data_IF_306078787630
#
_entry.id   IF_306078787630
#
_cell.length_a   1.000
_cell.length_b   1.000
_cell.length_c   1.000
_cell.angle_alpha   90.00
_cell.angle_beta   90.00
_cell.angle_gamma   90.00
#
_symmetry.space_group_name_H-M   'P 1'
#
loop_
_entity.id
_entity.type
_entity.pdbx_description
1 polymer ?
#
# COMPACT_ATOMS: atom_id res chain seq x y z
N UNK A 1 29.55 -2.91 -13.20
CA UNK A 1 30.50 -2.27 -12.26
C UNK A 1 28.87 -1.43 -11.60
N UNK A 2 27.92 -1.31 -11.14
CA UNK A 2 26.90 -0.36 -10.61
C UNK A 2 26.00 -1.73 -9.69
N UNK A 3 25.94 -2.97 -10.22
CA UNK A 3 25.75 -3.95 -9.19
C UNK A 3 26.72 -4.26 -7.70
N UNK A 4 27.91 -3.91 -8.17
CA UNK A 4 29.02 -3.93 -7.10
C UNK A 4 28.63 -2.71 -5.73
N UNK A 5 28.27 -1.81 -6.48
CA UNK A 5 28.07 -0.62 -5.41
C UNK A 5 26.75 -1.00 -4.89
N UNK A 6 25.74 -1.08 -5.80
CA UNK A 6 24.39 -1.73 -4.61
C UNK A 6 24.50 -2.97 -3.89
N UNK A 7 25.41 -3.99 -4.13
CA UNK A 7 25.86 -4.68 -3.02
C UNK A 7 26.46 -4.65 -1.91
N UNK A 8 27.64 -3.59 -2.19
CA UNK A 8 28.10 -2.92 -1.00
C UNK A 8 27.61 -2.11 -0.14
N UNK A 9 26.44 -0.88 -0.63
CA UNK A 9 25.54 -0.55 0.25
C UNK A 9 24.75 -1.69 1.00
N UNK A 10 23.82 -2.57 0.07
CA UNK A 10 23.14 -3.45 0.90
C UNK A 10 23.95 -4.19 2.16
N UNK A 11 25.32 -4.47 1.68
CA UNK A 11 26.72 -4.94 2.70
C UNK A 11 26.24 -4.30 3.97
N UNK A 12 26.71 -2.99 3.98
CA UNK A 12 27.03 -2.16 4.96
C UNK A 12 25.91 -1.73 6.28
N UNK A 13 24.37 -1.72 5.61
CA UNK A 13 23.37 -1.82 5.82
C UNK A 13 22.81 -2.85 6.72
N UNK A 14 22.99 -3.93 6.21
CA UNK A 14 23.38 -5.60 6.68
C UNK A 14 24.35 -5.73 7.77
N UNK A 15 25.84 -4.81 8.12
CA UNK A 15 26.88 -5.40 8.57
C UNK A 15 26.34 -4.19 10.14
N UNK A 16 25.52 -3.44 9.55
CA UNK A 16 25.21 -2.30 10.44
C UNK A 16 23.67 -2.42 11.42
N UNK A 17 23.52 -4.37 11.17
CA UNK A 17 22.17 -4.75 12.10
C UNK A 17 21.00 -3.95 11.41
N UNK A 18 20.75 -2.62 11.10
CA UNK A 18 19.35 -1.90 10.57
C UNK A 18 18.39 -3.04 9.32
N UNK A 19 19.38 -3.53 8.49
CA UNK A 19 18.73 -4.56 7.27
C UNK A 19 17.58 -5.69 8.00
N UNK A 20 18.29 -6.20 9.43
CA UNK A 20 17.72 -7.34 10.02
C UNK A 20 16.65 -7.06 10.44
N UNK A 21 16.26 -5.84 11.40
CA UNK A 21 15.15 -5.02 12.28
C UNK A 21 13.80 -4.86 11.38
N UNK A 22 14.76 -3.87 10.23
CA UNK A 22 14.02 -3.73 9.00
C UNK A 22 13.07 -4.69 8.68
N UNK A 23 14.00 -5.59 7.98
CA UNK A 23 12.90 -6.89 7.22
C UNK A 23 12.04 -7.81 7.85
N UNK A 24 12.36 -8.03 9.84
CA UNK A 24 11.80 -8.46 10.63
C UNK A 24 10.48 -7.90 10.60
N UNK A 25 10.69 -6.55 10.90
CA UNK A 25 9.31 -6.09 10.80
C UNK A 25 8.18 -5.59 9.60
N UNK A 26 8.73 -5.70 8.52
CA UNK A 26 8.51 -6.01 7.12
C UNK A 26 8.37 -7.52 7.11
N UNK A 27 8.73 -8.71 7.59
CA UNK A 27 7.53 -9.41 7.31
C UNK A 27 7.06 -9.86 8.03
N UNK A 28 7.05 -9.46 9.16
CA UNK A 28 5.28 -9.09 10.54
C UNK A 28 4.60 -8.09 9.85
N UNK A 29 4.90 -7.20 9.33
CA UNK A 29 3.85 -6.96 8.82
C UNK A 29 3.27 -7.61 6.85
N UNK A 30 4.00 -8.08 6.39
CA UNK A 30 3.36 -9.17 5.80
C UNK A 30 2.40 -10.42 5.77
N UNK A 31 3.03 -10.96 6.98
CA UNK A 31 2.30 -11.56 7.70
C UNK A 31 0.51 -10.94 8.30
N UNK A 32 0.58 -9.85 8.84
CA UNK A 32 -0.72 -9.64 9.75
C UNK A 32 -0.95 -9.10 7.84
N UNK A 33 -0.73 -8.60 7.09
CA UNK A 33 -1.42 -8.22 6.03
C UNK A 33 -2.04 -9.17 5.15
N UNK A 34 -1.64 -10.56 5.50
CA UNK A 34 -1.96 -11.82 4.76
C UNK A 34 -2.99 -12.08 5.41
N UNK A 35 -3.03 -11.85 7.24
CA UNK A 35 -3.97 -12.79 7.99
C UNK A 35 -5.27 -11.22 7.92
N UNK A 36 -5.42 -9.70 7.13
CA UNK A 36 -6.38 -9.31 7.66
C UNK A 36 -6.94 -9.45 6.64
N UNK A 37 -6.49 -9.69 5.25
CA UNK A 37 -6.87 -9.82 3.68
C UNK A 37 -7.48 -11.65 3.64
N UNK A 38 -6.81 -12.38 4.37
CA UNK A 38 -7.95 -14.08 4.71
C UNK A 38 -8.96 -13.83 5.49
N UNK A 39 -8.65 -12.73 6.30
CA UNK A 39 -10.22 -12.53 6.99
C UNK A 39 -11.45 -11.94 6.52
N UNK A 40 -11.02 -10.69 5.66
CA UNK A 40 -11.84 -10.21 4.50
C UNK A 40 -12.33 -10.55 3.83
N UNK A 41 -12.00 -11.56 3.06
CA UNK A 41 -12.79 -12.38 2.41
C UNK A 41 -13.73 -12.71 2.57
N UNK A 42 -13.70 -13.89 3.40
CA UNK A 42 -15.20 -14.40 3.75
C UNK A 42 -16.35 -14.07 4.59
N UNK A 43 -15.73 -12.32 5.04
CA UNK A 43 -16.67 -11.70 5.70
C UNK A 43 -17.25 -11.01 4.52
N UNK A 44 -16.78 -10.66 3.37
CA UNK A 44 -17.34 -10.10 2.61
C UNK A 44 -18.26 -11.21 1.44
N UNK A 45 -17.59 -11.98 1.41
CA UNK A 45 -18.77 -12.94 1.06
C UNK A 45 -19.56 -13.38 1.56
N UNK A 46 -20.08 -13.08 2.72
CA UNK A 46 -21.03 -13.16 3.89
C UNK A 46 -22.04 -11.87 3.51
N UNK A 47 -21.37 -10.74 3.82
CA UNK A 47 -22.06 -9.45 3.45
C UNK A 47 -22.84 -9.63 1.53
N UNK A 48 -22.06 -9.92 0.86
CA UNK A 48 -22.77 -10.03 -0.46
C UNK A 48 -23.88 -11.55 -0.52
N UNK A 49 -23.67 -12.24 -0.02
CA UNK A 49 -24.79 -13.53 0.08
C UNK A 49 -25.78 -12.82 1.22
N UNK A 50 -25.84 -12.23 1.62
CA UNK A 50 -27.11 -11.69 2.48
C UNK A 50 -27.79 -10.14 1.40
N UNK A 51 -26.78 -9.50 0.43
CA UNK A 51 -27.21 -8.84 -0.38
C UNK A 51 -28.12 -9.15 -1.12
N UNK A 52 -27.87 -10.58 -2.05
CA UNK A 52 -28.48 -11.36 -2.91
C UNK A 52 -30.21 -11.86 -2.18
N UNK A 53 -29.71 -11.74 -0.99
CA UNK A 53 -30.90 -13.00 -0.40
C UNK A 53 -30.71 -13.97 0.17
N UNK A 54 -29.43 -14.67 -0.45
CA UNK A 54 -29.17 -16.38 0.28
C UNK A 54 -29.13 -16.50 1.62
N UNK A 55 -28.25 -15.31 2.14
CA UNK A 55 -27.96 -15.68 3.34
C UNK A 55 -29.37 -14.60 4.19
N UNK A 56 -30.33 -15.42 5.15
CA UNK A 56 -31.09 -14.46 6.25
C UNK A 56 -30.23 -13.89 7.20
N UNK A 57 -29.87 -13.09 7.47
CA UNK A 57 -29.38 -12.41 8.64
C UNK A 57 -30.48 -10.93 9.34
N UNK A 58 -30.29 -10.98 10.77
CA UNK A 58 -31.24 -9.86 11.05
C UNK A 58 -30.36 -8.39 10.28
N UNK A 59 -30.86 -7.38 10.17
CA UNK A 59 -30.63 -6.36 9.55
C UNK A 59 -29.29 -5.54 10.30
N UNK A 60 -29.80 -5.56 12.18
CA UNK A 60 -28.57 -5.49 12.99
C UNK A 60 -27.27 -6.38 12.49
N UNK A 61 -27.03 -7.72 12.21
CA UNK A 61 -26.11 -8.33 12.54
C UNK A 61 -25.22 -7.98 11.11
N UNK A 62 -26.25 -7.57 9.81
CA UNK A 62 -25.64 -7.60 8.30
C UNK A 62 -25.16 -5.91 8.23
N UNK A 63 -25.59 -5.34 9.24
CA UNK A 63 -24.93 -3.86 9.16
C UNK A 63 -23.60 -3.87 10.21
N UNK A 64 -23.87 -4.47 11.07
CA UNK A 64 -22.23 -5.14 11.93
C UNK A 64 -21.61 -5.54 10.43
N UNK A 65 -21.33 -6.69 10.13
CA UNK A 65 -20.70 -7.45 9.20
C UNK A 65 -20.17 -6.43 8.18
N UNK A 66 -20.96 -6.22 7.67
CA UNK A 66 -20.69 -4.70 6.62
C UNK A 66 -19.72 -3.83 7.10
N UNK A 67 -19.90 -3.45 8.62
CA UNK A 67 -19.25 -1.96 9.25
C UNK A 67 -17.73 -2.79 9.74
N UNK A 68 -17.92 -4.02 9.51
CA UNK A 68 -16.54 -4.72 9.96
C UNK A 68 -15.74 -5.51 8.87
N UNK A 69 -16.36 -5.28 7.53
CA UNK A 69 -15.37 -5.64 6.34
C UNK A 69 -15.02 -4.54 5.81
N UNK A 70 -15.68 -3.35 6.06
CA UNK A 70 -15.09 -2.00 5.66
C UNK A 70 -13.61 -1.67 6.69
N UNK A 71 -13.87 -1.76 8.21
CA UNK A 71 -12.96 -1.77 8.79
C UNK A 71 -11.65 -3.29 8.29
N UNK A 72 -11.78 -4.29 7.88
CA UNK A 72 -10.68 -4.77 7.62
C UNK A 72 -10.35 -4.72 6.29
N UNK A 73 -10.68 -3.40 5.40
CA UNK A 73 -10.83 -3.58 4.29
C UNK A 73 -9.42 -1.94 4.70
N UNK A 74 -10.01 -0.96 5.25
CA UNK A 74 -9.32 0.12 5.53
C UNK A 74 -8.17 -0.24 6.50
N UNK A 75 -7.91 -0.84 7.42
CA UNK A 75 -6.72 -1.77 8.34
C UNK A 75 -5.95 -2.65 7.15
N UNK A 76 -6.38 -3.52 5.80
CA UNK A 76 -5.17 -3.74 4.82
C UNK A 76 -4.68 -2.31 3.86
N UNK A 77 -5.59 -1.62 3.63
CA UNK A 77 -4.73 -0.22 3.05
C UNK A 77 -3.95 0.97 3.94
N UNK A 78 -4.28 0.87 5.33
CA UNK A 78 -2.87 0.84 5.76
C UNK A 78 -1.83 0.29 6.13
N UNK A 79 -1.81 -1.16 6.27
CA UNK A 79 -1.11 -1.71 6.44
C UNK A 79 0.05 -1.96 4.92
N UNK A 80 -0.63 -1.78 3.84
CA UNK A 80 0.05 -2.09 2.55
C UNK A 80 0.75 -0.20 2.67
N UNK A 81 -0.19 0.57 2.88
CA UNK A 81 0.54 2.07 3.49
C UNK A 81 2.00 1.91 4.08
N UNK A 82 1.88 1.72 5.15
CA UNK A 82 3.09 1.32 5.81
C UNK A 82 4.46 0.73 5.19
N UNK A 83 4.01 -0.75 4.37
CA UNK A 83 4.99 -0.90 3.74
C UNK A 83 5.55 -0.36 2.23
N UNK A 84 4.72 0.32 2.18
CA UNK A 84 5.09 1.25 1.14
C UNK A 84 6.43 2.29 1.17
N UNK A 85 5.38 3.01 2.57
CA UNK A 85 6.53 3.83 2.91
C UNK A 85 7.92 3.56 3.00
N UNK A 86 7.92 2.38 3.97
CA UNK A 86 8.67 1.56 4.51
C UNK A 86 9.72 1.11 3.39
N UNK A 87 9.26 0.56 1.79
CA UNK A 87 10.02 0.70 0.89
C UNK A 87 10.57 1.75 0.52
N UNK A 88 9.90 3.16 -0.12
CA UNK A 88 10.27 4.55 -0.21
C UNK A 88 11.15 4.31 0.40
N UNK A 89 11.62 4.65 1.91
CA UNK A 89 12.70 4.98 3.09
C UNK A 89 14.03 4.55 2.67
N UNK A 90 13.65 2.26 2.41
CA UNK A 90 14.39 2.19 1.98
C UNK A 90 15.13 2.28 0.48
N UNK A 91 14.63 2.79 -0.70
CA UNK A 91 15.31 3.50 -2.07
C UNK A 91 15.89 4.63 -1.50
N UNK A 92 14.93 5.59 -1.14
CA UNK A 92 16.02 6.57 -0.69
C UNK A 92 17.10 6.86 0.04
N UNK A 93 17.40 5.82 0.88
CA UNK A 93 18.55 5.54 1.46
C UNK A 93 19.52 4.87 0.86
N UNK A 94 19.08 3.86 0.00
CA UNK A 94 19.91 3.01 -1.07
C UNK A 94 20.63 4.39 -2.51
N UNK A 95 19.65 5.47 -2.69
CA UNK A 95 20.16 6.78 -3.51
C UNK A 95 20.82 7.45 -3.04
N UNK A 96 20.87 7.84 -1.68
CA UNK A 96 21.65 8.23 -0.64
C UNK A 96 23.28 8.03 -0.83
N UNK A 97 23.29 6.56 -0.39
CA UNK A 97 24.42 5.66 -0.42
C UNK A 97 24.98 5.58 -2.25
N UNK A 98 24.07 5.37 -2.95
CA UNK A 98 24.73 5.39 -4.20
C UNK A 98 25.55 7.09 -4.83
N UNK A 99 24.69 8.07 -4.56
CA UNK A 99 25.06 9.53 -4.58
C UNK A 99 26.45 9.77 -3.98
N UNK A 100 26.81 9.26 -2.64
CA UNK A 100 28.05 9.56 -2.34
C UNK A 100 29.09 8.88 -2.91
N UNK A 101 28.79 7.39 -3.04
CA UNK A 101 29.81 6.55 -3.83
C UNK A 101 30.28 6.88 -5.15
N UNK A 102 29.50 7.26 -5.81
CA UNK A 102 29.36 7.30 -7.25
C UNK A 102 30.17 8.44 -8.16
N UNK A 103 31.42 8.75 -8.11
CA UNK A 103 32.35 9.21 -9.19
C UNK A 103 32.45 8.82 -10.53
N UNK A 104 30.86 8.83 -11.23
CA UNK A 104 31.08 8.72 -12.69
C UNK A 104 30.95 7.25 -13.21
N UNK A 105 30.26 6.58 -12.69
CA UNK A 105 29.75 4.78 -13.16
C UNK A 105 28.32 4.53 -13.33
N UNK A 106 27.44 5.68 -11.67
CA UNK A 106 26.35 4.99 -11.44
C UNK A 106 25.17 5.31 -12.10
N UNK A 107 25.32 6.19 -12.93
CA UNK A 107 24.06 6.97 -13.55
C UNK A 107 22.44 6.06 -13.72
N UNK A 108 22.87 4.94 -14.56
CA UNK A 108 22.04 4.34 -14.91
C UNK A 108 20.95 3.69 -13.39
N UNK A 109 22.01 3.25 -13.05
CA UNK A 109 21.34 2.49 -11.18
C UNK A 109 20.72 3.63 -10.31
N UNK A 110 21.38 4.88 -10.84
CA UNK A 110 20.21 5.96 -9.99
C UNK A 110 19.48 6.07 -10.59
N UNK A 111 19.27 6.34 -12.41
CA UNK A 111 17.81 6.39 -13.19
C UNK A 111 16.36 5.40 -12.68
N UNK A 112 17.11 4.10 -12.30
CA UNK A 112 16.32 3.12 -12.04
C UNK A 112 15.83 2.96 -10.40
N UNK A 113 17.12 3.62 -9.53
CA UNK A 113 16.64 3.95 -8.25
C UNK A 113 15.13 4.90 -8.40
N UNK A 114 15.40 6.10 -9.11
CA UNK A 114 14.46 7.52 -8.88
C UNK A 114 13.06 7.26 -10.11
N UNK A 115 13.27 6.19 -10.76
CA UNK A 115 11.71 5.72 -11.26
C UNK A 115 11.32 4.33 -10.88
N UNK A 116 11.81 3.52 -9.83
CA UNK A 116 11.35 3.01 -8.67
C UNK A 116 10.27 3.87 -7.29
N UNK A 117 11.40 5.13 -7.11
CA UNK A 117 10.81 6.01 -6.24
C UNK A 117 9.50 6.99 -6.54
N UNK A 118 9.78 7.06 -7.81
CA UNK A 118 8.63 8.01 -7.89
C UNK A 118 7.30 6.89 -7.89
N UNK A 119 8.03 5.64 -8.80
CA UNK A 119 6.16 4.90 -8.96
C UNK A 119 5.95 4.22 -7.73
N UNK A 120 6.51 4.22 -6.32
CA UNK A 120 6.21 3.98 -4.96
C UNK A 120 5.28 4.85 -4.67
N UNK A 121 5.90 5.99 -4.87
CA UNK A 121 5.35 7.29 -4.26
C UNK A 121 4.15 7.97 -4.96
N UNK A 122 3.82 7.35 -6.08
CA UNK A 122 2.23 7.24 -6.83
C UNK A 122 1.38 6.28 -6.15
N UNK A 123 2.18 5.59 -5.88
CA UNK A 123 1.18 4.17 -4.85
C UNK A 123 0.88 4.29 -3.85
N UNK A 124 1.92 4.97 -2.80
CA UNK A 124 1.04 5.79 -1.47
C UNK A 124 0.43 6.89 -1.51
N UNK A 125 0.26 7.83 -2.82
CA UNK A 125 -0.69 8.52 -2.57
C UNK A 125 -1.70 8.02 -3.29
N UNK A 126 -1.49 7.42 -4.34
CA UNK A 126 -3.29 6.40 -4.40
C UNK A 126 -3.63 5.54 -3.37
N UNK A 127 -2.77 5.36 -2.34
CA UNK A 127 -3.31 4.49 -1.28
C UNK A 127 -3.89 5.50 -0.24
N UNK A 128 -3.55 6.76 -0.45
CA UNK A 128 -4.05 7.55 0.48
C UNK A 128 -5.49 8.01 0.07
N UNK A 129 -6.02 8.00 -1.10
CA UNK A 129 -7.42 8.51 -1.81
C UNK A 129 -8.11 7.03 -1.32
N UNK A 130 -7.54 5.89 -1.78
CA UNK A 130 -7.98 4.52 -1.22
C UNK A 130 -8.75 4.56 0.29
N UNK A 131 -7.90 4.94 1.23
CA UNK A 131 -8.23 5.10 2.47
C UNK A 131 -8.96 6.05 3.19
N UNK A 132 -9.09 7.41 2.24
CA UNK A 132 -10.05 8.42 2.24
C UNK A 132 -11.19 7.50 1.99
N UNK A 133 -11.35 6.99 0.55
CA UNK A 133 -12.12 6.42 0.24
C UNK A 133 -13.14 5.46 1.27
N UNK A 134 -12.12 4.39 1.86
CA UNK A 134 -12.79 3.48 2.60
C UNK A 134 -12.92 3.81 3.39
N UNK A 135 -12.45 4.93 4.36
CA UNK A 135 -13.17 5.37 6.02
C UNK A 135 -14.32 6.22 5.61
N UNK A 136 -14.59 6.67 4.26
CA UNK A 136 -15.51 7.48 4.41
C UNK A 136 -16.91 6.38 4.21
N UNK A 137 -16.66 5.08 3.50
CA UNK A 137 -17.74 4.48 3.60
C UNK A 137 -18.17 3.78 5.31
N UNK A 138 -17.34 4.31 6.29
CA UNK A 138 -17.17 3.60 7.54
C UNK A 138 -18.61 4.56 8.65
N UNK A 139 -19.44 4.44 9.17
CA UNK A 139 -20.89 4.81 9.50
C UNK A 139 -20.41 5.99 10.54
N UNK A 140 -21.01 7.09 10.59
CA UNK A 140 -20.53 8.36 11.50
C UNK A 140 -20.09 7.67 12.55
N UNK A 141 -19.23 8.54 13.08
CA UNK A 141 -18.17 8.17 14.64
C UNK A 141 -17.29 7.66 14.36
N UNK A 142 -17.01 6.91 13.07
CA UNK A 142 -15.22 6.20 12.95
C UNK A 142 -14.67 6.93 11.90
N UNK A 143 -13.86 7.89 12.58
CA UNK A 143 -12.33 9.22 12.14
C UNK A 143 -14.09 10.13 11.24
N UNK A 144 -13.66 10.01 10.25
CA UNK A 144 -14.64 10.61 9.51
C UNK A 144 -15.52 9.83 8.61
N UNK A 145 -16.40 8.96 8.92
CA UNK A 145 -16.72 8.15 8.56
C UNK A 145 -18.73 8.96 7.75
N UNK A 146 -18.91 8.67 6.59
CA UNK A 146 -19.64 9.57 6.32
C UNK A 146 -20.11 11.50 5.89
N UNK A 147 -18.89 11.30 6.66
CA UNK A 147 -18.44 13.10 6.66
C UNK A 147 -18.32 13.87 4.90
N UNK A 148 -17.92 13.05 4.12
CA UNK A 148 -17.28 13.55 3.12
C UNK A 148 -18.70 13.23 2.39
N UNK A 149 -19.43 13.79 1.63
CA UNK A 149 -20.11 13.82 0.60
C UNK A 149 -19.99 12.77 -0.01
N UNK A 150 -21.23 11.95 -0.89
CA UNK A 150 -21.09 11.06 -1.90
C UNK A 150 -20.29 11.31 -3.35
N UNK A 151 -20.67 11.95 -3.73
CA UNK A 151 -20.07 12.77 -5.22
C UNK A 151 -18.75 12.99 -4.90
N UNK A 152 -18.13 13.45 -3.67
CA UNK A 152 -16.71 13.82 -3.48
C UNK A 152 -15.98 12.35 -3.74
N UNK A 153 -16.63 11.38 -2.59
CA UNK A 153 -16.07 9.82 -2.45
C UNK A 153 -16.10 9.04 -3.47
N UNK A 154 -17.22 9.27 -4.76
CA UNK A 154 -16.55 8.33 -6.14
C UNK A 154 -15.87 9.54 -7.00
N UNK A 155 -15.63 10.35 -6.63
CA UNK A 155 -14.63 11.28 -7.65
C UNK A 155 -13.03 10.57 -6.83
N UNK A 156 -12.81 10.23 -5.84
CA UNK A 156 -11.53 9.75 -4.72
C UNK A 156 -11.67 8.52 -5.57
N UNK A 157 -12.48 7.92 -5.67
CA UNK A 157 -12.34 6.76 -5.70
C UNK A 157 -11.96 6.70 -6.92
N UNK A 158 -12.92 7.06 -7.87
CA UNK A 158 -12.18 7.32 -9.49
C UNK A 158 -11.10 7.58 -9.97
N UNK A 159 -10.60 8.58 -9.41
CA UNK A 159 -9.14 9.16 -9.59
C UNK A 159 -8.17 8.25 -9.16
N UNK A 160 -8.32 7.41 -8.01
CA UNK A 160 -7.58 6.38 -7.74
C UNK A 160 -7.50 5.74 -8.49
N UNK A 161 -8.61 4.98 -9.18
CA UNK A 161 -8.78 3.79 -10.09
C UNK A 161 -8.06 4.01 -11.43
N UNK A 162 -8.16 5.36 -11.85
CA UNK A 162 -7.84 6.18 -13.52
C UNK A 162 -5.73 6.22 -12.63
N UNK A 163 -5.70 6.43 -11.94
CA UNK A 163 -4.09 6.63 -11.06
C UNK A 163 -3.36 4.66 -11.29
N UNK A 164 -4.23 3.82 -10.51
CA UNK A 164 -3.73 2.50 -10.45
C UNK A 164 -4.26 2.09 -12.08
N UNK A 165 -4.69 1.96 -13.24
CA UNK A 165 -4.27 1.84 -14.61
C UNK A 165 -3.46 2.62 -15.17
N UNK A 166 -3.07 3.97 -15.13
CA UNK A 166 -1.59 4.45 -15.15
C UNK A 166 -0.46 3.37 -15.08
N UNK A 167 -0.68 3.82 -13.70
CA UNK A 167 0.60 3.24 -13.22
C UNK A 167 0.42 1.34 -13.38
N UNK A 168 -0.03 1.05 -13.75
CA UNK A 168 0.01 -0.91 -14.38
C UNK A 168 0.69 -0.36 -15.66
N UNK A 169 0.58 0.42 -16.79
CA UNK A 169 1.34 0.57 -17.66
C UNK A 169 2.46 1.13 -17.84
N UNK A 170 2.71 2.31 -17.06
CA UNK A 170 3.72 2.77 -16.51
C UNK A 170 4.76 2.21 -16.06
N UNK A 171 4.52 1.16 -14.85
CA UNK A 171 5.81 0.26 -14.30
C UNK A 171 6.05 -1.19 -15.27
N UNK A 172 5.03 -1.21 -16.19
CA UNK A 172 4.91 -2.00 -17.85
C UNK A 172 5.94 -1.51 -18.84
N UNK A 173 6.39 -0.54 -18.91
CA UNK A 173 7.27 0.46 -19.54
C UNK A 173 8.69 0.63 -19.29
N UNK A 174 8.66 1.36 -17.79
CA UNK A 174 9.43 2.33 -17.00
C UNK A 174 10.36 0.80 -16.26
N UNK A 175 9.96 -0.33 -15.75
CA UNK A 175 10.51 -1.07 -15.37
C UNK A 175 11.37 -2.14 -16.14
N UNK A 176 11.33 -1.99 -17.27
CA UNK A 176 11.71 -2.99 -18.37
C UNK A 176 13.36 -3.01 -18.56
#
# INVERSE_FOLDING_TARGET
MSSIVDDVCDLLDSYNGRDKETTRAAAILGVVANMVDQAFLPVEKACWLYEVGVLKLSDKTAYKLETFSTMLWAASLLISLIQTSSSIRRLWWSRDCLQKASENGGADAKKHLDVRLILESIVAGKLCLDITHAISCLPEGWLWGEKIGSTKVAAIATTSSVIGIAMYFAKKRLLK
#
